data_IF_244952964975
#
_entry.id   IF_244952964975
#
_cell.length_a   1.000
_cell.length_b   1.000
_cell.length_c   1.000
_cell.angle_alpha   90.00
_cell.angle_beta   90.00
_cell.angle_gamma   90.00
#
_symmetry.space_group_name_H-M   'P 1'
#
loop_
_entity.id
_entity.type
_entity.pdbx_description
1 polymer ?
#
# COMPACT_ATOMS: atom_id res chain seq x y z
N UNK A 1 -28.52 -11.82 2.54
CA UNK A 1 -28.86 -10.64 1.83
C UNK A 1 -30.91 -10.58 1.90
N UNK A 2 -31.58 -9.91 1.90
CA UNK A 2 -33.11 -9.81 2.49
C UNK A 2 -33.88 -10.34 1.45
N UNK A 3 -33.20 -11.20 0.06
CA UNK A 3 -34.16 -11.26 -1.20
C UNK A 3 -33.18 -13.11 -1.13
N UNK A 4 -32.38 -13.42 -0.80
CA UNK A 4 -31.24 -14.58 -1.16
C UNK A 4 -31.15 -15.13 0.16
N UNK A 5 -31.13 -14.40 1.43
CA UNK A 5 -30.87 -15.20 2.49
C UNK A 5 -29.80 -15.84 2.84
N UNK A 6 -28.28 -15.43 2.53
CA UNK A 6 -26.89 -15.95 1.81
C UNK A 6 -26.79 -15.38 3.65
N UNK A 7 -25.77 -16.09 4.06
CA UNK A 7 -25.37 -15.94 5.48
C UNK A 7 -24.59 -14.22 5.16
N UNK A 8 -24.73 -14.10 6.46
CA UNK A 8 -23.82 -12.70 6.21
C UNK A 8 -22.44 -12.52 6.54
N UNK A 9 -21.59 -13.68 6.83
CA UNK A 9 -20.23 -13.93 6.58
C UNK A 9 -20.18 -14.23 5.34
N UNK A 10 -20.42 -14.14 4.41
CA UNK A 10 -20.00 -14.20 3.18
C UNK A 10 -19.75 -13.18 2.58
N UNK A 11 -20.19 -12.01 3.63
CA UNK A 11 -19.95 -10.36 3.02
C UNK A 11 -19.00 -9.73 3.69
N UNK A 12 -18.42 -10.52 5.14
CA UNK A 12 -17.63 -9.44 5.97
C UNK A 12 -16.49 -9.17 5.60
N UNK A 13 -16.23 -7.74 5.49
CA UNK A 13 -14.87 -7.08 5.68
C UNK A 13 -14.11 -7.27 6.23
N UNK A 14 -12.99 -7.90 5.92
CA UNK A 14 -11.68 -7.79 7.12
C UNK A 14 -10.80 -7.05 6.72
N UNK A 15 -11.04 -5.47 7.16
CA UNK A 15 -10.56 -4.33 6.69
C UNK A 15 -9.50 -4.37 7.91
N UNK A 16 -7.96 -3.57 8.12
CA UNK A 16 -7.17 -2.87 8.46
C UNK A 16 -6.62 -1.51 7.51
N UNK A 17 -7.27 -0.51 8.75
CA UNK A 17 -6.53 1.02 8.50
C UNK A 17 -5.45 0.58 8.32
N UNK A 18 -4.26 1.66 7.61
CA UNK A 18 -3.05 2.07 7.35
C UNK A 18 -2.71 3.51 7.78
N UNK A 19 -1.25 3.44 7.55
CA UNK A 19 -0.82 4.88 8.17
C UNK A 19 0.59 5.03 7.77
N UNK A 20 0.88 6.03 7.44
CA UNK A 20 2.94 6.34 7.33
C UNK A 20 3.47 5.38 8.77
N UNK A 21 4.58 4.72 8.07
CA UNK A 21 5.34 3.99 9.19
C UNK A 21 4.53 2.31 9.17
N UNK A 22 2.95 1.77 9.40
CA UNK A 22 2.04 0.90 9.58
C UNK A 22 3.50 -0.39 8.68
N UNK A 23 3.74 -1.33 9.26
CA UNK A 23 4.37 -2.42 8.82
C UNK A 23 3.63 -3.68 8.78
N UNK A 24 3.07 -4.02 8.18
CA UNK A 24 2.45 -5.02 8.01
C UNK A 24 3.70 -6.75 7.62
N UNK A 25 3.69 -7.63 8.33
CA UNK A 25 4.70 -8.84 8.45
C UNK A 25 4.13 -10.06 8.73
N UNK A 26 4.14 -11.00 7.57
CA UNK A 26 3.89 -12.46 7.86
C UNK A 26 4.00 -13.10 6.35
N UNK A 27 4.75 -14.38 6.76
CA UNK A 27 5.23 -15.61 6.13
C UNK A 27 6.35 -14.81 5.31
N UNK A 28 7.45 -13.68 5.94
CA UNK A 28 8.94 -13.55 5.12
C UNK A 28 8.49 -12.54 4.37
N UNK A 29 7.11 -11.74 4.13
CA UNK A 29 6.81 -10.75 3.46
C UNK A 29 6.67 -9.34 4.36
N UNK A 30 7.57 -8.58 4.20
CA UNK A 30 6.90 -7.11 4.87
C UNK A 30 6.61 -6.18 4.28
N UNK A 31 5.41 -5.37 4.76
CA UNK A 31 5.11 -3.93 4.05
C UNK A 31 5.05 -2.92 4.95
N UNK A 32 5.92 -1.91 4.14
CA UNK A 32 5.81 -0.62 4.92
C UNK A 32 4.72 0.26 4.14
N UNK A 33 4.33 0.88 4.83
CA UNK A 33 3.23 2.27 4.24
C UNK A 33 4.08 3.67 4.36
N UNK A 34 3.85 4.55 3.20
CA UNK A 34 4.72 5.90 3.65
C UNK A 34 2.96 7.32 2.85
N UNK A 35 3.62 7.78 3.42
CA UNK A 35 2.80 8.75 2.71
C UNK A 35 3.52 9.55 1.36
N UNK A 36 2.38 9.70 0.65
CA UNK A 36 2.81 10.11 -0.82
C UNK A 36 2.04 11.82 -1.27
N UNK A 37 2.62 12.34 -2.19
CA UNK A 37 1.75 13.67 -2.65
C UNK A 37 0.71 13.33 -3.56
N UNK A 38 -0.69 12.61 -3.65
CA UNK A 38 -1.56 12.91 -3.92
C UNK A 38 -2.79 14.72 -4.15
N UNK A 39 -1.56 15.73 -3.61
CA UNK A 39 -2.25 17.01 -3.44
C UNK A 39 -3.66 16.94 -2.87
N UNK A 40 -4.88 16.95 -2.96
CA UNK A 40 -5.89 17.20 -2.39
C UNK A 40 -6.64 16.41 -1.35
N UNK A 41 -5.69 14.67 -2.13
CA UNK A 41 -6.35 13.59 -1.46
C UNK A 41 -5.71 13.20 -0.15
N UNK A 42 -6.36 13.01 0.55
CA UNK A 42 -5.31 12.80 1.79
C UNK A 42 -6.27 11.95 3.09
N UNK A 43 -5.49 11.15 3.77
CA UNK A 43 -4.31 10.31 2.97
C UNK A 43 -4.16 9.85 1.82
N UNK A 44 -2.71 9.49 1.49
CA UNK A 44 -2.24 8.79 0.33
C UNK A 44 -1.15 8.22 0.41
N UNK A 45 -1.13 7.37 -0.18
CA UNK A 45 -0.19 5.76 0.94
C UNK A 45 0.91 5.20 -0.93
N UNK A 46 1.61 5.17 -0.44
CA UNK A 46 2.88 4.14 -1.30
C UNK A 46 3.20 3.20 -0.49
N UNK A 47 3.84 1.91 -0.66
CA UNK A 47 3.97 0.74 -0.53
C UNK A 47 5.02 0.33 -0.66
N UNK A 48 6.28 -0.45 0.47
CA UNK A 48 7.30 -0.87 -0.27
C UNK A 48 6.87 -2.25 0.40
N UNK A 49 7.27 -3.15 -0.74
CA UNK A 49 7.29 -4.91 -0.02
C UNK A 49 8.39 -5.27 0.03
N UNK A 50 9.09 -5.87 1.06
CA UNK A 50 10.58 -6.68 0.98
C UNK A 50 10.16 -7.97 1.45
N UNK A 51 10.58 -9.03 0.66
CA UNK A 51 10.63 -10.62 0.64
C UNK A 51 11.50 -11.41 0.09
N UNK A 52 12.52 -11.96 1.29
CA UNK A 52 13.61 -12.79 0.54
C UNK A 52 14.74 -12.00 0.02
N UNK A 53 15.04 -10.83 0.52
CA UNK A 53 16.06 -9.88 -0.13
C UNK A 53 15.50 -9.45 -1.57
N UNK A 54 14.82 -9.69 -2.25
CA UNK A 54 13.73 -8.69 -2.83
C UNK A 54 12.93 -7.78 -2.94
N UNK A 55 12.65 -6.37 -3.78
CA UNK A 55 11.90 -4.98 -3.03
C UNK A 55 11.26 -4.43 -3.91
N UNK A 56 10.26 -4.21 -4.18
CA UNK A 56 8.65 -3.54 -4.78
C UNK A 56 8.54 -2.32 -4.58
N UNK A 57 8.31 -1.58 -4.90
CA UNK A 57 7.81 -0.17 -4.45
C UNK A 57 6.60 -0.14 -5.63
N UNK A 58 5.29 0.33 -4.96
CA UNK A 58 4.54 0.74 -5.61
C UNK A 58 4.57 2.10 -4.72
N UNK A 59 3.93 3.61 -6.17
CA UNK A 59 3.81 4.77 -5.73
C UNK A 59 2.38 5.10 -5.29
N UNK A 60 1.52 4.22 -5.68
CA UNK A 60 0.42 4.94 -5.54
C UNK A 60 0.10 6.39 -6.74
N UNK A 61 -0.90 6.70 -6.51
CA UNK A 61 -1.33 8.04 -7.92
C UNK A 61 -0.67 9.34 -6.81
N UNK A 62 0.11 9.89 -7.01
CA UNK A 62 1.33 10.83 -6.55
C UNK A 62 2.05 11.89 -7.57
N UNK A 63 2.02 12.93 -7.50
CA UNK A 63 2.82 14.43 -7.37
C UNK A 63 4.59 13.56 -7.35
N UNK A 64 4.93 14.71 -7.46
CA UNK A 64 6.95 14.70 -6.69
C UNK A 64 6.71 14.26 -5.54
N UNK A 65 7.23 13.21 -5.10
CA UNK A 65 7.21 13.35 -3.55
C UNK A 65 8.80 12.44 -3.36
N UNK A 66 9.44 13.51 -2.28
CA UNK A 66 10.55 13.28 -1.63
C UNK A 66 10.56 11.71 -0.69
N UNK A 67 9.57 11.50 -0.36
CA UNK A 67 9.13 10.36 0.61
C UNK A 67 9.03 9.51 -0.47
N UNK A 68 8.68 9.40 -1.58
CA UNK A 68 8.33 8.35 -2.57
C UNK A 68 10.36 7.80 -3.48
N UNK A 69 10.55 9.33 -3.27
CA UNK A 69 12.47 8.54 -3.63
C UNK A 69 13.18 7.99 -2.68
N UNK A 70 13.24 8.96 -1.02
CA UNK A 70 13.22 7.79 -0.03
C UNK A 70 12.95 6.30 -0.13
N UNK A 71 11.71 6.19 -0.21
CA UNK A 71 11.05 4.52 0.22
C UNK A 71 11.63 3.47 -1.03
N UNK A 72 11.59 4.25 -2.23
CA UNK A 72 12.04 3.56 -3.39
C UNK A 72 13.79 3.55 -3.69
N UNK A 73 14.71 4.14 -3.04
CA UNK A 73 15.78 3.89 -3.03
C UNK A 73 16.58 2.83 -2.61
N UNK A 74 16.86 2.08 -3.76
CA UNK A 74 17.50 0.60 -3.48
C UNK A 74 16.43 -0.50 -3.91
N UNK A 75 15.10 -0.27 -3.89
CA UNK A 75 14.41 -1.09 -4.85
C UNK A 75 15.04 -2.01 -6.15
N UNK A 76 14.35 -3.35 -5.78
CA UNK A 76 14.67 -3.85 -7.40
C UNK A 76 13.35 -3.12 -8.11
N UNK A 77 12.36 -3.37 -8.14
CA UNK A 77 10.93 -2.80 -9.17
C UNK A 77 11.19 -1.61 -8.25
N UNK A 78 10.64 -0.19 -9.08
CA UNK A 78 9.64 0.64 -9.05
C UNK A 78 7.95 0.44 -9.83
N UNK A 79 6.84 0.61 -9.54
CA UNK A 79 5.84 0.57 -10.41
C UNK A 79 5.20 2.10 -9.80
N UNK A 80 5.39 2.87 -11.00
CA UNK A 80 5.28 4.25 -10.80
C UNK A 80 4.37 5.30 -12.00
N UNK A 81 2.98 5.68 -11.48
CA UNK A 81 1.91 5.86 -12.42
C UNK A 81 2.88 7.35 -13.23
N UNK A 82 2.13 7.44 -14.00
CA UNK A 82 2.50 8.27 -15.35
C UNK A 82 1.32 8.98 -16.10
N UNK A 83 1.79 10.57 -15.98
CA UNK A 83 0.21 11.42 -16.15
C UNK A 83 0.42 11.76 -17.92
#
# INVERSE_FOLDING_TARGET
>A
DLDEKFPADGIAVEATDTQQGFVYQENGVKITTFDVDHGHVKPAFGYRIDYEGRSVVLSGDTRYSENLIKYAQGADLLIHEVV
#
